data_IF_376185160488
#
_entry.id   IF_376185160488
#
_cell.length_a   1.000
_cell.length_b   1.000
_cell.length_c   1.000
_cell.angle_alpha   90.00
_cell.angle_beta   90.00
_cell.angle_gamma   90.00
#
_symmetry.space_group_name_H-M   'P 1'
#
loop_
_entity.id
_entity.type
_entity.pdbx_description
1 polymer ?
#
# COMPACT_ATOMS: atom_id res chain seq x y z
N UNK A 1 0.92 28.38 -10.38
CA UNK A 1 0.89 27.54 -8.73
C UNK A 1 2.41 26.69 -8.31
N UNK A 2 3.11 27.83 -8.12
CA UNK A 2 4.35 27.10 -7.10
C UNK A 2 4.09 26.26 -6.12
N UNK A 3 3.89 25.04 -5.84
CA UNK A 3 3.65 24.72 -4.29
C UNK A 3 4.97 24.64 -4.20
N UNK A 4 5.44 24.99 -3.05
CA UNK A 4 6.45 25.08 -1.93
C UNK A 4 6.58 23.51 -1.37
N UNK A 5 7.12 22.96 -1.83
CA UNK A 5 7.19 21.42 -1.33
C UNK A 5 7.92 21.11 0.10
N UNK A 6 8.88 22.29 0.06
CA UNK A 6 9.99 22.33 1.20
C UNK A 6 8.84 22.53 3.00
N UNK A 7 7.61 22.83 2.98
CA UNK A 7 6.97 23.18 4.15
C UNK A 7 6.44 21.93 4.41
N UNK A 8 6.25 20.95 3.88
CA UNK A 8 5.84 19.70 4.39
C UNK A 8 6.79 18.63 3.97
N UNK A 9 8.07 18.44 3.92
CA UNK A 9 8.82 17.88 3.34
C UNK A 9 10.46 17.53 4.31
N UNK A 10 10.45 16.35 4.83
CA UNK A 10 11.88 16.59 5.79
C UNK A 10 13.05 15.96 4.29
N UNK A 11 14.33 16.65 4.52
CA UNK A 11 15.04 16.33 3.48
C UNK A 11 15.45 15.45 2.72
N UNK A 12 15.17 13.67 3.46
CA UNK A 12 14.65 12.36 3.23
C UNK A 12 13.55 12.30 1.86
N UNK A 13 12.13 13.41 2.26
CA UNK A 13 11.34 12.95 1.12
C UNK A 13 11.40 14.23 0.11
N UNK A 14 12.19 15.28 0.03
CA UNK A 14 12.55 15.89 -0.74
C UNK A 14 13.18 15.33 -1.63
N UNK A 15 14.16 14.23 -1.46
CA UNK A 15 15.24 13.44 -2.54
C UNK A 15 14.24 12.73 -2.82
N UNK A 16 13.39 11.57 -2.58
CA UNK A 16 12.61 10.84 -3.29
C UNK A 16 11.53 11.66 -4.42
N UNK A 17 11.43 13.12 -3.76
CA UNK A 17 10.28 13.72 -4.64
C UNK A 17 11.07 14.14 -6.10
N UNK A 18 12.11 14.01 -5.64
CA UNK A 18 12.86 14.67 -7.13
C UNK A 18 13.64 13.46 -8.25
N UNK A 19 13.16 12.27 -8.07
CA UNK A 19 13.35 11.21 -8.65
C UNK A 19 12.15 11.00 -9.50
N UNK A 20 12.41 10.41 -10.42
CA UNK A 20 11.75 9.91 -11.96
C UNK A 20 10.66 8.63 -10.92
N UNK A 21 9.60 8.39 -12.05
CA UNK A 21 8.81 7.28 -11.52
C UNK A 21 9.78 6.42 -11.57
N UNK A 22 9.86 5.90 -12.45
CA UNK A 22 11.11 4.69 -12.75
C UNK A 22 12.49 4.45 -11.74
N UNK A 23 13.27 5.38 -11.69
CA UNK A 23 13.69 5.75 -10.35
C UNK A 23 13.29 5.28 -8.72
N UNK A 24 12.55 5.87 -8.72
CA UNK A 24 11.55 5.52 -7.54
C UNK A 24 11.45 4.42 -7.30
N UNK A 25 11.09 3.68 -8.70
CA UNK A 25 10.66 2.02 -8.84
C UNK A 25 11.79 1.18 -8.51
N UNK A 26 12.81 1.70 -8.89
CA UNK A 26 13.98 1.04 -8.45
C UNK A 26 14.32 1.27 -7.22
N UNK A 27 14.71 2.27 -6.85
CA UNK A 27 14.65 2.63 -5.63
C UNK A 27 13.83 1.62 -4.46
N UNK A 28 12.78 1.77 -4.66
CA UNK A 28 11.69 0.98 -3.69
C UNK A 28 11.66 -0.63 -3.52
N UNK A 29 12.29 -0.49 -4.73
CA UNK A 29 12.34 -2.38 -5.55
C UNK A 29 13.77 -2.46 -4.14
N UNK A 30 14.47 -1.85 -4.02
CA UNK A 30 15.83 -2.21 -3.05
C UNK A 30 15.35 -2.93 -1.47
N UNK A 31 14.34 -2.15 -1.03
CA UNK A 31 13.89 -1.93 0.69
C UNK A 31 13.46 -3.01 0.62
N UNK A 32 12.52 -4.22 -0.56
CA UNK A 32 11.94 -5.27 -0.77
C UNK A 32 12.81 -6.58 0.08
N UNK A 33 13.73 -6.51 -0.34
CA UNK A 33 14.61 -8.18 0.58
C UNK A 33 14.62 -7.23 2.00
N UNK A 34 15.02 -6.25 2.60
CA UNK A 34 15.27 -5.82 3.76
C UNK A 34 13.86 -5.92 4.69
N UNK A 35 12.50 -5.35 3.81
CA UNK A 35 10.95 -5.72 4.46
C UNK A 35 10.94 -7.79 4.65
N UNK A 36 11.14 -8.31 3.93
CA UNK A 36 11.11 -9.48 3.80
C UNK A 36 12.25 -10.49 5.11
N UNK A 37 13.44 -9.69 5.15
CA UNK A 37 14.63 -10.13 5.91
C UNK A 37 14.48 -9.89 7.57
N UNK A 38 13.47 -8.87 7.60
CA UNK A 38 12.72 -8.44 8.70
C UNK A 38 11.20 -9.17 9.24
N UNK A 39 10.72 -10.24 8.65
CA UNK A 39 9.81 -11.01 8.50
C UNK A 39 8.44 -10.14 8.18
N UNK A 40 8.72 -9.44 7.68
CA UNK A 40 7.59 -8.85 6.72
C UNK A 40 6.54 -9.44 6.15
N UNK A 41 5.57 -9.37 5.80
CA UNK A 41 4.35 -10.35 5.33
C UNK A 41 3.15 -9.29 4.13
N UNK A 42 3.20 -10.02 3.13
CA UNK A 42 2.68 -9.54 2.22
C UNK A 42 0.88 -9.46 2.64
N UNK A 43 0.51 -10.58 3.52
CA UNK A 43 -0.59 -10.49 4.23
C UNK A 43 -0.65 -9.23 5.70
N UNK A 44 -1.42 -8.77 5.07
CA UNK A 44 -1.54 -7.19 6.12
C UNK A 44 -2.31 -8.00 7.18
N UNK A 45 -2.16 -7.70 8.50
CA UNK A 45 -3.43 -7.85 9.52
C UNK A 45 -4.15 -7.34 9.72
N UNK A 46 -5.60 -7.17 9.54
CA UNK A 46 -6.32 -6.17 9.16
C UNK A 46 -6.56 -5.55 10.09
N UNK A 47 -6.52 -3.85 9.77
CA UNK A 47 -6.33 -2.49 10.66
C UNK A 47 -7.47 -2.83 11.68
N UNK A 48 -6.94 -3.15 13.16
CA UNK A 48 -7.69 -2.88 14.16
C UNK A 48 -8.22 -1.95 14.30
N UNK A 49 -8.07 -0.43 13.80
CA UNK A 49 -8.53 0.52 14.02
C UNK A 49 -9.13 1.29 12.87
N UNK A 50 -9.15 0.53 12.23
CA UNK A 50 -10.54 0.85 10.81
C UNK A 50 -11.80 1.04 11.49
N UNK A 51 -12.98 1.72 11.13
CA UNK A 51 -14.05 1.77 11.39
C UNK A 51 -14.62 0.94 10.73
N UNK A 52 -14.12 0.27 10.08
CA UNK A 52 -14.52 -1.21 9.24
C UNK A 52 -14.33 -2.49 9.92
N UNK A 53 -13.35 -2.42 10.83
CA UNK A 53 -13.04 -3.93 11.63
C UNK A 53 -13.74 -4.21 12.96
N UNK A 54 -15.19 -5.30 12.15
CA UNK A 54 -16.28 -5.94 12.54
C UNK A 54 -15.29 -7.49 13.15
N UNK A 55 -15.34 -8.19 13.69
CA UNK A 55 -14.69 -9.30 13.88
C UNK A 55 -15.20 -9.95 13.67
N UNK A 56 -16.64 -9.97 13.55
CA UNK A 56 -17.93 -11.02 13.89
C UNK A 56 -17.72 -11.09 12.05
N UNK A 57 -17.64 -10.11 11.30
CA UNK A 57 -17.69 -10.24 10.02
C UNK A 57 -16.62 -10.81 8.96
N UNK A 58 -15.40 -10.71 9.71
CA UNK A 58 -13.96 -11.86 9.09
C UNK A 58 -14.45 -12.99 8.57
N UNK A 59 -13.80 -13.05 7.32
CA UNK A 59 -13.96 -14.55 6.85
C UNK A 59 -13.03 -14.95 6.19
N UNK A 60 -12.32 -16.22 5.99
CA UNK A 60 -11.19 -16.57 4.95
C UNK A 60 -11.41 -16.42 4.11
N UNK A 61 -10.86 -15.16 3.29
CA UNK A 61 -10.97 -14.88 2.09
C UNK A 61 -9.82 -15.47 0.75
N UNK A 62 -9.77 -16.27 0.28
CA UNK A 62 -8.56 -16.87 -0.92
C UNK A 62 -7.86 -15.54 -1.21
N UNK A 63 -6.71 -15.41 -0.80
CA UNK A 63 -5.63 -14.04 -1.46
C UNK A 63 -5.65 -13.79 -2.67
N UNK A 64 -6.20 -14.34 -3.71
CA UNK A 64 -6.46 -14.13 -4.85
C UNK A 64 -7.98 -14.03 -4.78
N UNK A 65 -8.64 -13.17 -5.66
CA UNK A 65 -10.18 -13.01 -5.06
C UNK A 65 -10.83 -13.77 -5.80
N UNK A 66 -12.24 -13.63 -5.13
CA UNK A 66 -12.72 -15.44 -5.59
C UNK A 66 -13.22 -15.41 -7.23
N UNK A 67 -12.89 -16.77 -7.89
CA UNK A 67 -12.62 -16.69 -9.31
C UNK A 67 -14.70 -16.19 -9.68
N UNK A 68 -15.44 -15.76 -8.96
CA UNK A 68 -16.63 -15.49 -9.81
C UNK A 68 -16.97 -14.00 -10.05
N UNK A 69 -18.04 -14.35 -11.37
CA UNK A 69 -17.93 -12.66 -11.95
C UNK A 69 -19.53 -12.21 -10.87
N UNK A 70 -19.54 -11.00 -10.33
CA UNK A 70 -20.30 -10.33 -9.74
C UNK A 70 -21.23 -10.30 -11.15
N UNK A 71 -22.42 -10.43 -11.04
CA UNK A 71 -23.98 -10.18 -11.80
C UNK A 71 -23.80 -8.28 -11.41
N UNK A 72 -23.72 -7.42 -12.40
CA UNK A 72 -23.87 -6.22 -12.64
C UNK A 72 -25.78 -5.65 -12.97
N UNK A 73 -26.40 -5.70 -11.84
CA UNK A 73 -27.90 -5.35 -11.92
C UNK A 73 -27.91 -4.20 -13.12
N UNK A 74 -28.82 -4.28 -13.81
CA UNK A 74 -28.97 -3.37 -14.84
C UNK A 74 -30.10 -2.42 -14.40
N UNK A 75 -29.91 -1.20 -14.06
CA UNK A 75 -30.78 -0.10 -13.82
C UNK A 75 -32.06 -0.08 -14.90
#
# INVERSE_FOLDING_TARGET
>A
MQINLKLFFNEEQEDWAKLTPEQRYIESSKLWPIYLELGGSFDPEPDSQSPFDFPELQRSIPAYGRPGVHFIRRI
#
